data_IF_496250338308
#
_entry.id   IF_496250338308
#
_cell.length_a   1.000
_cell.length_b   1.000
_cell.length_c   1.000
_cell.angle_alpha   90.00
_cell.angle_beta   90.00
_cell.angle_gamma   90.00
#
_symmetry.space_group_name_H-M   'P 1'
#
loop_
_entity.id
_entity.type
_entity.pdbx_description
1 polymer ?
#
# COMPACT_ATOMS: atom_id res chain seq x y z
N UNK A 1 -11.67 34.26 2.26
CA UNK A 1 -11.29 33.18 1.89
C UNK A 1 -9.91 33.09 0.99
N UNK A 2 -8.97 31.80 1.95
CA UNK A 2 -7.74 31.85 0.84
C UNK A 2 -8.58 31.11 -0.72
N UNK A 3 -6.99 32.29 -1.79
CA UNK A 3 -7.27 31.59 -2.64
C UNK A 3 -6.65 30.10 -3.01
N UNK A 4 -7.38 28.78 -2.72
CA UNK A 4 -6.81 27.66 -3.06
C UNK A 4 -6.36 27.41 -4.66
N UNK A 5 -6.37 28.12 -5.56
CA UNK A 5 -6.17 28.18 -6.99
C UNK A 5 -4.36 28.69 -7.01
N UNK A 6 -3.90 29.14 -6.05
CA UNK A 6 -2.60 29.31 -6.58
C UNK A 6 -1.42 28.00 -6.29
N UNK A 7 -1.02 28.19 -7.42
CA UNK A 7 0.70 27.01 -7.38
C UNK A 7 1.02 26.75 -6.20
N UNK A 8 1.58 27.65 -5.02
CA UNK A 8 1.47 27.46 -3.77
C UNK A 8 0.61 27.45 -2.66
N UNK A 9 -0.83 27.34 -2.93
CA UNK A 9 -1.47 26.83 -1.76
C UNK A 9 -1.64 25.18 -2.30
N UNK A 10 -1.54 24.68 -3.46
CA UNK A 10 -1.42 23.33 -3.97
C UNK A 10 -0.67 22.55 -3.18
N UNK A 11 0.95 23.32 -3.43
CA UNK A 11 2.36 22.47 -2.68
C UNK A 11 1.96 22.44 -1.20
N UNK A 12 1.64 23.88 -0.14
CA UNK A 12 1.05 23.93 1.01
C UNK A 12 0.26 22.42 0.84
N UNK A 13 -0.43 22.50 0.41
CA UNK A 13 -1.80 21.55 0.20
C UNK A 13 -1.28 20.00 0.64
N UNK A 14 -0.17 19.57 -0.32
CA UNK A 14 0.47 18.22 -0.98
C UNK A 14 1.47 17.81 0.78
N UNK A 15 2.05 19.20 0.76
CA UNK A 15 3.28 19.08 2.11
C UNK A 15 2.24 18.10 3.16
N UNK A 16 1.35 18.99 3.82
CA UNK A 16 0.19 19.05 5.06
C UNK A 16 -0.07 17.51 4.61
N UNK A 17 -0.63 17.18 3.64
CA UNK A 17 -1.41 15.70 3.12
C UNK A 17 -0.38 14.81 3.30
N UNK A 18 0.96 15.13 2.86
CA UNK A 18 2.26 13.90 2.86
C UNK A 18 2.53 13.85 4.40
N UNK A 19 2.71 14.78 4.88
CA UNK A 19 2.76 14.52 6.61
C UNK A 19 2.11 13.87 7.55
N UNK A 20 1.25 14.18 7.20
CA UNK A 20 -0.33 13.50 7.98
C UNK A 20 -0.23 12.14 7.59
N UNK A 21 -0.47 11.70 6.29
CA UNK A 21 -0.01 10.15 5.74
C UNK A 21 0.35 9.47 6.40
N UNK A 22 2.02 10.20 6.18
CA UNK A 22 2.96 9.62 6.84
C UNK A 22 3.02 8.99 8.37
N UNK A 23 2.48 10.10 9.32
CA UNK A 23 2.16 9.82 10.40
C UNK A 23 1.20 9.18 10.97
N UNK A 24 0.18 8.67 9.94
CA UNK A 24 -1.05 7.89 9.91
C UNK A 24 -0.39 6.17 9.63
N UNK A 25 -0.06 6.19 8.51
CA UNK A 25 1.15 5.21 8.36
C UNK A 25 2.20 4.48 9.26
N UNK A 26 2.72 5.31 9.63
CA UNK A 26 4.13 5.14 10.70
C UNK A 26 3.05 4.19 11.63
N UNK A 27 2.39 5.35 12.62
CA UNK A 27 1.54 4.59 13.39
C UNK A 27 0.54 3.46 13.24
N UNK A 28 -0.07 2.97 12.34
CA UNK A 28 -1.22 1.76 11.84
C UNK A 28 0.11 0.57 11.51
N UNK A 29 1.15 0.80 10.71
CA UNK A 29 2.12 -0.28 10.72
C UNK A 29 3.03 -0.42 11.75
N UNK A 30 3.34 0.51 12.53
CA UNK A 30 3.94 0.28 14.32
C UNK A 30 2.94 -0.59 15.12
N UNK A 31 1.84 -0.33 14.89
CA UNK A 31 0.61 -1.21 15.50
C UNK A 31 0.19 -2.67 15.20
N UNK A 32 0.59 -2.48 13.96
CA UNK A 32 0.33 -4.17 12.90
C UNK A 32 1.33 -4.70 13.25
N UNK A 33 2.88 -4.14 13.07
CA UNK A 33 3.84 -5.18 13.66
C UNK A 33 4.09 -5.67 14.91
N UNK A 34 3.70 -4.70 16.03
CA UNK A 34 3.70 -5.06 17.48
C UNK A 34 2.62 -6.10 17.74
N UNK A 35 1.33 -6.12 16.79
CA UNK A 35 0.38 -7.02 17.35
C UNK A 35 0.56 -8.08 16.32
N UNK A 36 1.01 -8.05 15.07
CA UNK A 36 1.40 -9.48 14.29
C UNK A 36 2.62 -9.98 15.10
N UNK A 37 3.68 -9.60 15.83
CA UNK A 37 5.00 -9.89 16.32
C UNK A 37 4.76 -10.66 17.87
N UNK A 38 3.91 -9.95 18.44
CA UNK A 38 3.13 -11.01 19.74
C UNK A 38 2.33 -12.07 19.00
N UNK A 39 1.72 -12.27 18.01
CA UNK A 39 1.56 -13.46 17.52
C UNK A 39 2.28 -14.32 17.12
N UNK A 40 3.25 -14.09 16.44
CA UNK A 40 4.18 -14.48 16.34
C UNK A 40 4.95 -15.53 16.83
N UNK A 41 5.35 -14.68 18.28
CA UNK A 41 6.03 -15.20 19.18
C UNK A 41 5.41 -16.07 20.33
N UNK A 42 3.92 -16.14 19.88
CA UNK A 42 3.25 -17.50 20.37
C UNK A 42 3.42 -18.76 20.28
N UNK A 43 3.99 -19.28 21.00
CA UNK A 43 4.58 -20.92 21.09
C UNK A 43 2.79 -21.93 20.20
N UNK A 44 2.72 -22.19 19.67
CA UNK A 44 1.79 -23.48 19.05
C UNK A 44 1.83 -24.76 18.82
N UNK A 45 1.25 -25.56 18.93
CA UNK A 45 1.19 -27.22 18.56
C UNK A 45 2.28 -27.13 17.49
N UNK A 46 2.76 -26.63 16.30
CA UNK A 46 3.40 -26.95 15.26
C UNK A 46 4.92 -25.87 15.37
N UNK A 47 4.99 -25.20 15.99
CA UNK A 47 6.04 -24.39 16.12
C UNK A 47 6.09 -23.56 17.33
N UNK A 48 7.57 -23.24 17.73
CA UNK A 48 8.01 -22.74 19.07
C UNK A 48 7.86 -21.35 19.23
N UNK A 49 6.98 -20.68 18.15
CA UNK A 49 7.21 -19.08 17.86
C UNK A 49 8.65 -18.42 17.52
N UNK A 50 8.47 -17.13 16.96
CA UNK A 50 9.62 -16.68 16.14
C UNK A 50 10.02 -15.27 17.23
N UNK A 51 11.37 -15.41 17.78
CA UNK A 51 11.93 -14.14 19.03
C UNK A 51 11.12 -13.26 18.12
N UNK A 52 11.63 -11.85 19.26
CA UNK A 52 10.66 -10.42 19.02
C UNK A 52 12.08 -10.05 18.26
N UNK A 53 13.44 -10.44 18.39
CA UNK A 53 14.89 -10.07 17.49
C UNK A 53 14.57 -10.31 16.45
N UNK A 54 13.97 -11.41 16.35
CA UNK A 54 13.71 -11.73 14.48
C UNK A 54 12.75 -11.17 13.83
N UNK A 55 11.54 -11.42 14.71
CA UNK A 55 10.16 -11.19 13.84
C UNK A 55 10.03 -9.73 13.83
N UNK A 56 10.34 -8.31 14.61
CA UNK A 56 10.33 -6.97 14.54
C UNK A 56 11.20 -6.27 13.22
N UNK A 57 12.50 -7.12 13.09
CA UNK A 57 12.77 -6.55 12.03
C UNK A 57 12.53 -7.19 10.52
N UNK A 58 11.88 -8.33 10.49
CA UNK A 58 11.26 -8.67 9.04
C UNK A 58 10.08 -7.97 9.14
N UNK A 59 9.10 -7.65 10.14
CA UNK A 59 7.90 -7.18 9.96
C UNK A 59 8.54 -5.58 9.77
N UNK A 60 9.27 -4.82 10.12
CA UNK A 60 9.59 -3.57 9.96
C UNK A 60 10.15 -2.94 8.51
N UNK A 61 10.64 -4.27 7.86
CA UNK A 61 12.11 -4.18 6.51
C UNK A 61 10.56 -4.41 6.01
N UNK A 62 9.25 -5.43 6.10
CA UNK A 62 8.27 -5.49 5.47
C UNK A 62 7.56 -4.35 5.01
N UNK A 63 6.98 -3.48 6.10
CA UNK A 63 6.09 -2.44 6.65
C UNK A 63 6.98 -0.99 5.74
N UNK A 64 8.28 -1.54 5.66
CA UNK A 64 9.07 -0.17 4.93
C UNK A 64 8.74 -0.05 3.26
N UNK A 65 8.91 -1.75 2.71
CA UNK A 65 8.63 -1.90 1.48
C UNK A 65 7.16 -1.64 0.96
N UNK A 66 6.53 -2.30 1.72
CA UNK A 66 4.68 -1.64 1.06
C UNK A 66 4.76 -0.52 1.45
N UNK A 67 4.81 0.24 2.15
CA UNK A 67 4.94 1.61 2.66
C UNK A 67 5.08 2.38 1.35
N UNK A 68 6.46 2.21 1.19
CA UNK A 68 7.25 2.64 -0.14
C UNK A 68 6.60 2.97 -1.11
N UNK A 69 5.81 1.46 -1.33
CA UNK A 69 5.42 1.95 -2.94
C UNK A 69 3.80 2.06 -3.12
N UNK A 70 3.24 2.16 -1.80
CA UNK A 70 1.95 2.83 -1.58
C UNK A 70 2.58 4.53 -1.48
N UNK A 71 3.26 4.96 -1.27
CA UNK A 71 3.38 6.38 -1.01
C UNK A 71 3.65 7.34 -2.38
N UNK A 72 4.26 6.34 -3.29
CA UNK A 72 4.80 6.59 -5.11
C UNK A 72 3.28 6.52 -5.51
N UNK A 73 2.65 6.13 -5.41
CA UNK A 73 1.05 5.61 -6.03
C UNK A 73 0.22 6.76 -5.80
N UNK A 74 0.49 7.47 -4.47
CA UNK A 74 -0.50 7.76 -3.66
C UNK A 74 -0.42 9.42 -3.94
N UNK A 75 1.07 9.92 -3.85
CA UNK A 75 1.88 10.97 -4.44
C UNK A 75 1.28 11.36 -5.77
N UNK A 76 1.27 10.57 -6.50
CA UNK A 76 0.99 10.62 -7.85
C UNK A 76 -0.80 10.73 -8.46
N UNK A 77 -1.66 10.37 -7.79
CA UNK A 77 -2.87 10.22 -7.68
C UNK A 77 -3.16 11.48 -7.26
N UNK A 78 -2.60 11.91 -5.91
CA UNK A 78 -3.13 13.01 -5.52
C UNK A 78 -3.02 14.40 -6.15
N UNK A 79 -1.24 14.18 -6.55
CA UNK A 79 -1.26 15.34 -7.67
C UNK A 79 -1.54 15.54 -8.45
N UNK A 80 -2.42 14.44 -8.95
CA UNK A 80 -3.32 14.69 -10.06
C UNK A 80 -4.84 15.23 -9.66
N UNK A 81 -5.63 14.60 -8.92
CA UNK A 81 -6.55 15.29 -7.89
C UNK A 81 -6.10 17.23 -7.88
N UNK A 82 -4.94 17.50 -7.23
CA UNK A 82 -4.74 18.97 -7.11
C UNK A 82 -4.88 19.50 -8.05
N UNK A 83 -4.68 19.37 -9.61
CA UNK A 83 -4.86 19.94 -10.73
C UNK A 83 -6.16 20.78 -11.12
N UNK A 84 -7.41 19.85 -10.79
CA UNK A 84 -8.70 19.86 -10.82
C UNK A 84 -8.83 21.28 -9.79
N UNK A 85 -9.09 22.65 -10.32
CA UNK A 85 -9.19 23.73 -9.29
C UNK A 85 -10.94 23.46 -8.44
N UNK A 86 -11.78 22.78 -9.00
CA UNK A 86 -13.18 23.02 -8.53
C UNK A 86 -13.11 21.90 -7.10
N UNK A 87 -12.27 20.70 -7.23
CA UNK A 87 -12.15 19.79 -5.82
C UNK A 87 -11.63 20.53 -5.08
N UNK A 88 -10.77 21.40 -5.18
CA UNK A 88 -9.84 21.90 -3.74
C UNK A 88 -10.09 22.92 -3.08
N UNK A 89 -11.41 23.63 -3.53
CA UNK A 89 -11.97 25.06 -1.88
C UNK A 89 -12.80 24.04 -1.45
N UNK A 90 -12.31 24.54 -0.08
CA UNK A 90 -12.84 24.20 1.07
C UNK A 90 -12.26 22.33 1.64
N UNK A 91 -11.17 22.05 1.12
CA UNK A 91 -11.02 20.55 1.47
C UNK A 91 -10.22 20.91 2.77
N UNK A 92 -10.79 20.27 3.60
CA UNK A 92 -10.49 19.55 4.96
C UNK A 92 -9.06 18.73 4.68
N UNK A 93 -8.11 18.91 5.20
CA UNK A 93 -6.96 18.23 4.72
C UNK A 93 -6.81 17.25 5.80
N UNK A 94 -7.25 17.04 6.88
CA UNK A 94 -7.23 15.96 7.47
C UNK A 94 -8.27 14.83 7.68
N UNK A 95 -9.61 15.62 7.35
CA UNK A 95 -10.63 14.15 6.99
C UNK A 95 -10.08 13.23 5.63
N UNK A 96 -9.79 14.77 4.80
CA UNK A 96 -9.61 13.90 3.29
C UNK A 96 -8.22 12.68 3.75
N UNK A 97 -7.37 13.24 4.65
CA UNK A 97 -5.94 12.39 4.58
C UNK A 97 -6.45 11.08 5.44
N UNK A 98 -7.75 11.20 6.35
CA UNK A 98 -8.14 10.16 7.22
C UNK A 98 -8.98 9.01 6.16
N UNK A 99 -9.62 9.43 5.97
CA UNK A 99 -10.48 9.20 4.70
C UNK A 99 -9.98 8.45 3.72
N UNK A 100 -8.87 9.39 2.56
CA UNK A 100 -8.22 8.42 2.11
C UNK A 100 -6.90 7.44 2.00
N UNK A 101 -6.67 7.23 3.88
CA UNK A 101 -5.95 6.26 4.28
C UNK A 101 -7.22 5.42 4.53
N UNK A 102 -8.02 4.99 5.09
CA UNK A 102 -8.92 4.17 5.49
C UNK A 102 -9.28 3.26 3.72
N UNK A 103 -9.46 4.13 3.20
CA UNK A 103 -10.17 3.46 1.76
C UNK A 103 -8.72 2.60 1.29
N UNK A 104 -7.67 3.18 1.34
CA UNK A 104 -6.47 2.71 0.92
C UNK A 104 -6.52 1.27 1.78
N UNK A 105 -6.29 1.59 3.28
CA UNK A 105 -6.43 0.13 3.55
C UNK A 105 -7.67 -0.72 3.45
N UNK A 106 -8.53 -0.25 3.47
CA UNK A 106 -9.48 -1.33 2.94
C UNK A 106 -9.07 -1.93 1.27
N UNK A 107 -9.14 -1.35 0.57
CA UNK A 107 -8.72 -1.92 -0.42
C UNK A 107 -7.06 -2.90 -0.40
N UNK A 108 -6.16 -2.54 0.21
CA UNK A 108 -5.19 -3.12 0.65
C UNK A 108 -5.61 -4.36 1.36
N UNK A 109 -6.68 -4.08 1.84
CA UNK A 109 -7.14 -5.93 3.01
C UNK A 109 -7.66 -6.52 1.93
N UNK A 110 -8.62 -6.06 1.33
CA UNK A 110 -9.65 -6.83 0.00
C UNK A 110 -8.41 -7.63 -0.87
N UNK A 111 -7.39 -6.80 -1.57
CA UNK A 111 -6.42 -7.24 -2.24
C UNK A 111 -5.95 -8.58 -1.88
N UNK A 112 -5.02 -8.29 -0.57
CA UNK A 112 -4.68 -8.94 0.52
C UNK A 112 -5.32 -10.07 0.76
N UNK A 113 -6.43 -10.20 0.89
CA UNK A 113 -7.11 -11.22 1.38
C UNK A 113 -7.43 -12.12 0.12
N UNK A 114 -7.55 -11.57 -1.27
CA UNK A 114 -7.83 -12.01 -2.83
C UNK A 114 -6.62 -12.64 -3.21
N UNK A 115 -5.70 -12.38 -2.90
CA UNK A 115 -3.90 -11.98 -3.62
C UNK A 115 -3.22 -13.37 -2.64
N UNK A 116 -3.78 -13.35 -1.75
CA UNK A 116 -3.02 -13.86 -0.44
C UNK A 116 -2.93 -15.31 -0.65
N UNK A 117 -3.71 -16.11 -1.08
CA UNK A 117 -4.16 -17.57 -0.88
C UNK A 117 -3.25 -18.04 -2.68
N UNK A 118 -3.40 -17.69 -3.69
CA UNK A 118 -2.94 -17.61 -4.76
C UNK A 118 -1.52 -17.01 -4.72
N UNK A 119 -1.33 -16.30 -4.26
CA UNK A 119 0.51 -15.68 -3.93
C UNK A 119 1.69 -17.23 -3.60
N UNK A 120 0.72 -17.41 -1.65
CA UNK A 120 0.73 -18.41 -1.35
C UNK A 120 1.00 -20.09 -2.25
N UNK A 121 0.19 -19.93 -2.95
CA UNK A 121 -0.01 -21.12 -3.45
C UNK A 121 1.19 -20.97 -4.78
N UNK A 122 1.34 -20.30 -5.32
CA UNK A 122 2.40 -19.73 -6.71
C UNK A 122 3.59 -19.52 -5.64
N UNK A 123 3.83 -19.18 -4.25
CA UNK A 123 4.86 -19.42 -4.17
C UNK A 123 5.45 -20.58 -3.33
N UNK A 124 5.01 -21.37 -2.51
CA UNK A 124 5.34 -22.17 -1.93
C UNK A 124 4.70 -24.04 -2.50
N UNK A 125 3.56 -23.94 -3.40
CA UNK A 125 3.34 -24.93 -3.81
C UNK A 125 4.38 -25.01 -5.45
N UNK A 126 4.39 -24.38 -6.21
CA UNK A 126 5.43 -24.06 -7.43
C UNK A 126 7.38 -23.58 -7.17
N UNK A 127 7.22 -23.17 -6.24
CA UNK A 127 8.84 -22.90 -5.61
C UNK A 127 9.75 -24.27 -6.50
N UNK A 128 8.69 -25.57 -6.26
CA UNK A 128 9.60 -26.40 -6.44
C UNK A 128 10.09 -26.76 -8.33
N UNK A 129 9.35 -25.89 -9.02
CA UNK A 129 9.13 -26.20 -9.99
C UNK A 129 9.55 -24.36 -11.01
N UNK A 130 10.47 -24.36 -11.08
CA UNK A 130 10.97 -23.06 -11.19
C UNK A 130 10.80 -22.78 -12.75
N UNK A 131 9.75 -23.46 -13.69
CA UNK A 131 9.35 -23.15 -15.08
C UNK A 131 8.32 -22.34 -14.73
N UNK A 132 7.39 -22.43 -13.58
CA UNK A 132 6.00 -21.73 -13.62
C UNK A 132 6.54 -20.41 -12.55
N UNK A 133 7.87 -20.38 -12.11
CA UNK A 133 7.62 -19.24 -11.67
C UNK A 133 8.33 -18.14 -12.87
N UNK A 134 9.29 -18.88 -13.48
CA UNK A 134 9.71 -18.14 -14.81
C UNK A 134 8.84 -17.45 -15.99
N UNK A 135 7.30 -18.10 -15.82
CA UNK A 135 5.89 -18.15 -16.31
C UNK A 135 5.28 -16.70 -16.31
N UNK A 136 5.51 -16.73 -14.64
CA UNK A 136 4.76 -15.26 -13.45
C UNK A 136 5.18 -13.91 -14.26
N UNK A 137 6.63 -13.52 -14.82
CA UNK A 137 6.63 -12.65 -15.66
C UNK A 137 6.42 -12.74 -17.12
N UNK A 138 6.38 -13.50 -17.58
CA UNK A 138 5.59 -13.35 -18.56
C UNK A 138 3.82 -13.54 -18.83
N UNK A 139 3.03 -13.75 -18.09
CA UNK A 139 1.76 -13.38 -17.95
C UNK A 139 1.15 -12.35 -17.18
N UNK A 140 2.60 -12.20 -16.35
CA UNK A 140 2.13 -10.30 -16.03
C UNK A 140 2.66 -9.48 -17.04
N UNK A 141 3.30 -9.53 -18.03
CA UNK A 141 3.40 -8.73 -19.32
C UNK A 141 2.38 -8.65 -19.95
N UNK A 142 2.12 -10.24 -20.25
CA UNK A 142 0.62 -10.45 -21.12
C UNK A 142 0.01 -9.71 -20.19
N UNK A 143 -0.63 -9.51 -19.49
CA UNK A 143 -1.74 -8.50 -18.82
C UNK A 143 -1.49 -7.62 -18.52
N UNK A 144 -0.29 -6.93 -18.41
CA UNK A 144 -0.39 -5.56 -18.71
C UNK A 144 -0.58 -5.11 -20.14
N UNK A 145 0.01 -5.63 -21.43
CA UNK A 145 -0.42 -5.79 -22.45
C UNK A 145 -1.53 -5.66 -23.06
N UNK A 146 -2.59 -6.56 -22.05
CA UNK A 146 -3.95 -7.09 -22.80
C UNK A 146 -4.76 -5.82 -21.82
N UNK A 147 -4.30 -5.33 -20.19
CA UNK A 147 -4.91 -3.73 -20.17
C UNK A 147 -5.14 -3.19 -20.30
N UNK A 148 -3.68 -2.69 -21.23
CA UNK A 148 -3.54 -1.66 -21.84
C UNK A 148 -4.34 -1.60 -22.68
N UNK A 149 -4.25 -3.10 -24.09
CA UNK A 149 -4.72 -2.53 -24.96
C UNK A 149 -6.93 -2.22 -24.94
N UNK A 150 -7.55 -3.13 -23.81
CA UNK A 150 -8.29 -3.16 -23.27
C UNK A 150 -8.59 -1.81 -23.13
N UNK A 151 -7.84 -1.03 -22.51
CA UNK A 151 -8.10 0.51 -22.41
C UNK A 151 -7.92 1.85 -23.22
N UNK A 152 -7.77 1.18 -24.65
CA UNK A 152 -7.55 2.20 -25.76
C UNK A 152 -9.08 1.25 -26.54
N UNK A 153 -9.56 0.38 -26.19
CA UNK A 153 -10.48 -0.55 -26.89
C UNK A 153 -12.08 0.64 -26.73
N UNK A 154 -11.87 1.20 -25.48
CA UNK A 154 -12.98 1.60 -24.84
C UNK A 154 -12.74 3.26 -24.90
#
# INVERSE_FOLDING_TARGET
MQNTSSPEARVALLRRFRQRYFVLAAVFATITALVTGWFMNRPTSISNGLSWSVSLPILLVAAVLINSLSFLLQDVYVRRLLRHPEGVAGLNVAIFTLRFYLSNLAVAVALGALLYVPLLFLFFFYAPYPIISWLVPYHLLMGVVLGADLKRGV
#
